data_IF_628178149528
#
_entry.id   IF_628178149528
#
_cell.length_a   1.000
_cell.length_b   1.000
_cell.length_c   1.000
_cell.angle_alpha   90.00
_cell.angle_beta   90.00
_cell.angle_gamma   90.00
#
_symmetry.space_group_name_H-M   'P 1'
#
loop_
_entity.id
_entity.type
_entity.pdbx_description
1 polymer ?
#
# COMPACT_ATOMS: atom_id res chain seq x y z
N UNK A 1 45.26 -57.44 36.64
CA UNK A 1 43.72 -56.79 36.62
C UNK A 1 43.56 -55.63 37.49
N UNK A 2 44.71 -55.18 37.78
CA UNK A 2 44.92 -53.78 38.25
C UNK A 2 44.88 -52.11 37.72
N UNK A 3 44.78 -52.53 36.30
CA UNK A 3 45.21 -52.07 35.18
C UNK A 3 43.66 -50.88 34.91
N UNK A 4 42.76 -52.14 34.84
CA UNK A 4 41.48 -52.30 33.88
C UNK A 4 40.19 -51.46 34.99
N UNK A 5 40.39 -51.33 36.51
CA UNK A 5 39.55 -50.66 37.45
C UNK A 5 40.27 -49.84 37.23
N UNK A 6 41.69 -48.97 37.49
CA UNK A 6 41.88 -48.14 37.32
C UNK A 6 41.22 -46.88 36.19
N UNK A 7 41.27 -47.37 35.11
CA UNK A 7 40.68 -47.07 33.88
C UNK A 7 39.13 -46.81 34.25
N UNK A 8 38.29 -47.52 34.49
CA UNK A 8 36.94 -47.25 35.20
C UNK A 8 36.64 -46.43 35.93
N UNK A 9 37.48 -46.21 36.78
CA UNK A 9 37.14 -45.37 38.15
C UNK A 9 37.48 -43.99 37.43
N UNK A 10 38.56 -43.70 36.59
CA UNK A 10 38.72 -42.60 36.13
C UNK A 10 37.86 -42.05 35.04
N UNK A 11 37.62 -42.71 34.10
CA UNK A 11 35.79 -42.66 33.70
C UNK A 11 34.54 -42.14 34.25
N UNK A 12 34.04 -43.18 35.08
CA UNK A 12 33.46 -42.70 36.09
C UNK A 12 33.59 -41.40 36.53
N UNK A 13 34.63 -40.53 37.05
CA UNK A 13 34.63 -39.42 37.84
C UNK A 13 34.59 -38.44 36.70
N UNK A 14 35.23 -38.52 35.50
CA UNK A 14 35.36 -37.78 34.28
C UNK A 14 33.61 -37.76 33.74
N UNK A 15 32.85 -38.60 33.60
CA UNK A 15 31.89 -38.60 33.45
C UNK A 15 30.64 -37.60 34.52
N UNK A 16 30.72 -38.08 35.99
CA UNK A 16 30.51 -37.36 37.11
C UNK A 16 30.78 -36.06 36.75
N UNK A 17 32.10 -35.32 36.70
CA UNK A 17 32.26 -34.09 36.28
C UNK A 17 31.80 -33.80 35.35
N UNK A 18 31.62 -34.35 34.28
CA UNK A 18 30.80 -33.53 32.96
C UNK A 18 29.31 -33.73 33.65
N UNK A 19 28.78 -34.83 34.09
CA UNK A 19 27.09 -34.29 34.53
C UNK A 19 27.10 -33.50 35.74
N UNK A 20 27.99 -32.89 36.41
CA UNK A 20 28.07 -31.61 37.24
C UNK A 20 28.29 -30.51 36.67
N UNK A 21 28.81 -30.45 35.77
CA UNK A 21 29.65 -29.33 34.63
C UNK A 21 27.86 -28.87 33.63
N UNK A 22 27.02 -29.93 33.30
CA UNK A 22 26.06 -30.16 32.63
C UNK A 22 25.03 -29.69 33.44
N UNK A 23 24.78 -29.74 34.58
CA UNK A 23 23.99 -28.98 35.59
C UNK A 23 24.24 -27.57 36.06
N UNK A 24 25.70 -27.10 36.01
CA UNK A 24 25.77 -25.50 36.89
C UNK A 24 25.46 -24.64 34.86
N UNK A 25 25.69 -25.25 34.09
CA UNK A 25 25.49 -24.75 32.42
C UNK A 25 23.84 -24.44 32.39
N UNK A 26 22.94 -25.15 32.91
CA UNK A 26 21.57 -24.68 32.91
C UNK A 26 21.06 -23.16 33.50
N UNK A 27 21.57 -22.44 33.33
CA UNK A 27 21.19 -20.96 33.70
C UNK A 27 20.08 -20.65 32.79
N UNK A 28 18.62 -20.94 32.84
CA UNK A 28 18.00 -20.09 31.73
C UNK A 28 17.86 -18.86 31.79
N UNK A 29 19.18 -18.47 30.87
CA UNK A 29 18.88 -17.03 30.47
C UNK A 29 17.23 -16.50 30.34
N UNK A 30 16.19 -16.22 31.02
CA UNK A 30 15.13 -15.79 30.78
C UNK A 30 15.15 -14.30 29.72
N UNK A 31 15.01 -14.71 28.54
CA UNK A 31 15.20 -13.47 27.87
C UNK A 31 14.03 -12.48 27.39
N UNK A 32 13.87 -11.77 28.41
CA UNK A 32 12.78 -10.57 28.69
C UNK A 32 12.60 -10.11 27.26
N UNK A 33 11.79 -10.49 26.38
CA UNK A 33 11.19 -9.37 25.26
C UNK A 33 10.93 -8.62 25.90
N UNK A 34 11.44 -7.54 24.78
CA UNK A 34 11.27 -5.76 25.10
C UNK A 34 9.68 -5.86 25.02
N UNK A 35 8.99 -5.01 26.01
CA UNK A 35 7.85 -4.69 25.63
C UNK A 35 7.56 -3.39 25.02
N UNK A 36 7.03 -3.88 23.46
CA UNK A 36 6.67 -2.73 22.52
C UNK A 36 4.90 -2.61 21.97
N UNK A 37 5.01 -1.70 22.30
CA UNK A 37 3.98 -0.82 21.71
C UNK A 37 4.08 -0.48 20.30
N UNK A 38 3.10 -0.95 19.61
CA UNK A 38 2.86 -0.89 18.14
C UNK A 38 1.25 -0.38 17.62
N UNK A 39 1.66 0.65 16.93
CA UNK A 39 0.69 1.23 16.47
C UNK A 39 0.71 1.57 15.26
N UNK A 40 -0.55 1.22 14.39
CA UNK A 40 -0.35 2.12 13.02
C UNK A 40 -1.69 2.26 12.80
N UNK A 41 -1.62 3.22 12.00
CA UNK A 41 -3.07 3.73 11.11
C UNK A 41 -2.99 3.23 9.78
N UNK A 42 -4.58 2.85 9.63
CA UNK A 42 -5.05 2.16 8.43
C UNK A 42 -6.06 3.36 7.64
N UNK A 43 -5.49 3.13 6.19
CA UNK A 43 -6.91 3.45 5.69
C UNK A 43 -8.30 2.66 5.71
N UNK A 44 -9.78 3.36 5.41
CA UNK A 44 -10.99 2.58 4.48
C UNK A 44 -10.72 1.85 3.59
N UNK A 45 -10.09 1.80 2.68
CA UNK A 45 -10.27 1.74 1.46
C UNK A 45 -8.73 0.46 0.92
N UNK A 46 -9.09 -0.19 0.03
CA UNK A 46 -8.43 -1.77 -0.30
C UNK A 46 -6.85 -0.83 -0.97
N UNK A 47 -6.00 -1.68 -0.83
CA UNK A 47 -4.60 -1.09 -1.21
C UNK A 47 -4.20 -0.71 -2.77
N UNK A 48 -3.86 0.58 -2.89
CA UNK A 48 -3.58 1.32 -4.23
C UNK A 48 -2.11 0.98 -5.00
N UNK A 49 -1.86 0.09 -6.26
CA UNK A 49 -0.85 -0.12 -6.91
C UNK A 49 -0.24 0.92 -6.84
N UNK A 50 1.50 0.84 -6.03
CA UNK A 50 2.51 1.88 -6.42
C UNK A 50 2.65 2.27 -7.75
N UNK A 51 3.25 1.74 -9.05
CA UNK A 51 2.74 1.98 -9.88
C UNK A 51 1.74 2.72 -10.43
N UNK A 52 0.74 3.00 -10.42
CA UNK A 52 -0.28 4.32 -10.66
C UNK A 52 -0.29 5.27 -9.73
N UNK A 53 -0.33 5.53 -8.55
CA UNK A 53 0.53 6.08 -7.19
C UNK A 53 1.60 7.19 -8.08
N UNK A 54 2.45 6.68 -8.63
CA UNK A 54 3.71 7.23 -9.19
C UNK A 54 3.23 7.68 -10.05
N UNK A 55 2.54 7.48 -11.33
CA UNK A 55 1.73 8.21 -12.04
C UNK A 55 1.00 9.60 -11.81
N UNK A 56 0.00 9.21 -10.85
CA UNK A 56 -0.66 10.11 -10.15
C UNK A 56 0.22 11.49 -9.58
N UNK A 57 1.17 10.93 -8.91
CA UNK A 57 1.89 12.09 -7.87
C UNK A 57 2.77 12.80 -9.34
N UNK A 58 3.25 12.54 -10.20
CA UNK A 58 3.73 13.01 -11.55
C UNK A 58 3.15 13.87 -12.10
N UNK A 59 1.34 13.68 -12.25
CA UNK A 59 0.34 14.57 -12.66
C UNK A 59 0.05 15.68 -12.09
N UNK A 60 0.35 15.23 -10.53
CA UNK A 60 0.16 16.46 -9.68
C UNK A 60 1.18 17.64 -10.01
N UNK A 61 2.17 17.41 -10.28
CA UNK A 61 2.74 18.14 -10.48
C UNK A 61 2.98 19.50 -12.00
N UNK A 62 2.72 18.12 -12.96
CA UNK A 62 2.66 18.68 -14.33
C UNK A 62 1.76 17.27 -15.15
N UNK A 63 0.78 17.64 -15.82
CA UNK A 63 0.03 16.73 -17.00
C UNK A 63 0.61 15.96 -17.26
N UNK A 64 1.96 16.82 -18.33
CA UNK A 64 2.42 16.28 -19.51
C UNK A 64 3.47 14.93 -19.10
N UNK A 65 3.97 15.42 -18.16
CA UNK A 65 4.85 14.05 -16.33
C UNK A 65 4.27 13.03 -16.56
N UNK A 66 2.75 12.70 -16.43
CA UNK A 66 2.15 11.58 -16.73
C UNK A 66 2.45 10.52 -18.05
N UNK A 67 2.15 11.38 -19.09
CA UNK A 67 2.15 10.69 -20.23
C UNK A 67 4.00 10.23 -20.81
N UNK A 68 4.75 10.99 -20.42
CA UNK A 68 5.95 10.57 -20.43
C UNK A 68 6.34 10.01 -19.71
N UNK A 69 6.14 9.65 -18.06
CA UNK A 69 5.78 8.28 -17.65
C UNK A 69 5.87 7.03 -17.93
N UNK A 70 4.41 6.88 -18.64
CA UNK A 70 3.57 5.86 -19.21
C UNK A 70 4.39 5.50 -20.23
N UNK A 71 4.96 6.20 -21.06
CA UNK A 71 5.62 6.42 -22.25
C UNK A 71 6.83 5.29 -22.09
N UNK A 72 7.74 6.03 -21.02
CA UNK A 72 8.91 5.55 -20.27
C UNK A 72 8.94 3.94 -20.05
N UNK A 73 7.89 3.65 -19.23
CA UNK A 73 7.87 2.42 -18.86
C UNK A 73 7.13 1.71 -19.56
N UNK A 74 6.21 1.90 -20.21
CA UNK A 74 6.04 0.82 -21.82
C UNK A 74 7.08 0.54 -23.01
N UNK A 75 7.95 1.46 -22.90
CA UNK A 75 8.91 1.11 -23.61
C UNK A 75 10.00 0.00 -23.17
N UNK A 76 10.37 0.17 -21.60
CA UNK A 76 11.37 -0.35 -21.10
C UNK A 76 11.15 -1.54 -20.67
N UNK A 77 9.61 -2.27 -20.37
CA UNK A 77 8.97 -3.38 -20.26
C UNK A 77 9.62 -4.36 -21.25
N UNK A 78 9.92 -3.86 -22.40
CA UNK A 78 10.37 -5.14 -23.61
C UNK A 78 11.99 -5.82 -23.28
N UNK A 79 12.97 -4.80 -22.47
CA UNK A 79 13.81 -5.57 -22.51
C UNK A 79 15.02 -5.94 -20.55
N UNK A 80 13.57 -5.97 -19.88
CA UNK A 80 13.74 -6.60 -18.47
C UNK A 80 12.60 -7.98 -17.88
N UNK A 81 13.37 -9.23 -17.90
CA UNK A 81 12.97 -10.17 -17.02
C UNK A 81 12.43 -9.59 -15.86
N UNK A 82 11.52 -9.64 -15.34
CA UNK A 82 10.13 -9.36 -14.24
C UNK A 82 11.53 -9.37 -13.07
N UNK A 83 12.03 -8.54 -12.57
CA UNK A 83 12.07 -8.43 -11.39
C UNK A 83 11.28 -9.17 -9.86
N UNK A 84 12.14 -9.78 -9.17
CA UNK A 84 11.33 -10.98 -8.37
C UNK A 84 10.85 -10.45 -6.94
N UNK A 85 11.41 -9.25 -6.83
CA UNK A 85 11.17 -8.46 -4.93
C UNK A 85 10.35 -7.32 -5.31
N UNK A 86 9.50 -7.04 -4.56
CA UNK A 86 8.76 -5.64 -3.79
C UNK A 86 9.68 -4.06 -3.93
N UNK A 87 10.87 -4.93 -3.16
CA UNK A 87 11.80 -3.82 -3.34
C UNK A 87 12.67 -3.01 -4.56
N UNK A 88 12.60 -4.32 -5.62
CA UNK A 88 13.33 -4.09 -7.05
C UNK A 88 12.00 -3.31 -7.59
N UNK A 89 10.93 -3.89 -8.11
CA UNK A 89 10.00 -3.05 -8.38
C UNK A 89 9.89 -1.60 -8.19
N UNK A 90 9.63 -0.99 -6.59
CA UNK A 90 9.86 0.39 -6.22
C UNK A 90 10.56 0.83 -6.74
N UNK A 91 11.97 0.27 -6.48
CA UNK A 91 13.08 0.87 -7.05
C UNK A 91 13.30 1.60 -8.47
N UNK A 92 12.84 0.07 -9.61
CA UNK A 92 12.54 0.37 -10.92
C UNK A 92 11.54 1.70 -10.87
N UNK A 93 10.48 1.69 -9.91
CA UNK A 93 9.43 2.91 -10.51
C UNK A 93 10.16 4.44 -9.81
N UNK A 94 10.55 4.06 -8.83
CA UNK A 94 11.61 5.73 -8.39
C UNK A 94 12.69 5.63 -9.57
N UNK A 95 13.59 5.19 -10.02
CA UNK A 95 14.51 5.35 -10.94
C UNK A 95 13.56 5.74 -12.39
N UNK A 96 12.68 5.33 -13.17
CA UNK A 96 11.83 5.60 -13.96
C UNK A 96 10.87 7.29 -13.39
N UNK A 97 10.60 7.68 -12.07
CA UNK A 97 9.80 9.21 -12.09
C UNK A 97 11.16 10.15 -11.78
N UNK A 98 12.50 9.46 -11.38
CA UNK A 98 13.38 10.55 -11.79
C UNK A 98 14.00 10.73 -13.02
N UNK A 99 13.97 9.91 -13.79
CA UNK A 99 14.41 10.45 -15.30
C UNK A 99 13.26 11.04 -16.10
N UNK A 100 12.39 11.40 -15.30
CA UNK A 100 11.03 12.26 -15.98
C UNK A 100 11.25 13.61 -15.13
N UNK A 101 11.60 13.44 -13.52
CA UNK A 101 11.22 14.59 -12.80
C UNK A 101 12.73 15.73 -12.69
N UNK A 102 13.02 16.79 -12.57
CA UNK A 102 13.98 17.85 -12.21
C UNK A 102 14.82 17.38 -10.69
N UNK A 103 15.87 17.73 -10.55
CA UNK A 103 16.56 17.02 -9.12
C UNK A 103 16.20 17.96 -7.70
N UNK A 104 15.17 18.49 -7.28
CA UNK A 104 14.65 18.63 -5.87
C UNK A 104 13.43 17.73 -5.79
N UNK A 105 12.48 17.68 -6.71
CA UNK A 105 11.20 16.49 -6.83
C UNK A 105 11.36 15.34 -6.76
N UNK A 106 12.56 15.31 -7.68
CA UNK A 106 13.32 13.66 -7.56
C UNK A 106 13.26 13.53 -6.36
N UNK A 107 14.40 13.78 -5.31
CA UNK A 107 14.53 13.72 -4.16
C UNK A 107 13.38 13.24 -3.33
N UNK A 108 12.32 14.07 -3.55
CA UNK A 108 11.07 13.60 -2.65
C UNK A 108 10.04 12.61 -3.15
N UNK A 109 10.17 12.82 -4.30
CA UNK A 109 9.21 11.71 -5.28
C UNK A 109 9.54 10.03 -4.38
N UNK A 110 10.33 9.44 -3.82
CA UNK A 110 10.86 8.30 -3.35
C UNK A 110 10.05 8.41 -1.85
N UNK A 111 9.84 9.71 -0.74
CA UNK A 111 9.22 10.11 0.11
C UNK A 111 7.57 10.14 -0.09
N UNK A 112 6.95 10.91 -0.98
CA UNK A 112 5.89 10.92 -1.33
C UNK A 112 5.08 9.54 -1.69
N UNK A 113 5.97 8.55 -2.12
CA UNK A 113 5.42 7.42 -2.67
C UNK A 113 5.25 6.46 -1.22
N UNK A 114 5.97 6.58 -0.68
CA UNK A 114 6.01 6.21 0.49
C UNK A 114 4.87 6.59 1.65
N UNK A 115 4.62 8.07 1.48
CA UNK A 115 4.02 8.31 2.30
C UNK A 115 2.32 7.96 1.65
N UNK A 116 1.88 7.40 0.53
CA UNK A 116 0.35 7.12 -0.35
C UNK A 116 0.03 8.53 -0.55
N UNK A 117 0.54 9.48 -0.49
CA UNK A 117 -0.13 10.80 -0.81
C UNK A 117 -1.17 10.88 -1.85
N UNK A 118 -1.11 9.96 -2.98
CA UNK A 118 -2.12 9.86 -3.91
C UNK A 118 -2.74 8.70 -3.82
N UNK A 119 -3.03 7.87 -3.22
CA UNK A 119 -4.06 6.45 -2.89
C UNK A 119 -5.49 7.68 -2.82
N UNK A 120 -5.85 8.22 -2.22
CA UNK A 120 -7.44 9.07 -2.19
C UNK A 120 -7.73 9.44 -3.94
N UNK A 121 -7.02 9.49 -4.34
CA UNK A 121 -7.12 9.91 -6.17
C UNK A 121 -7.16 9.02 -7.21
N UNK A 122 -6.63 7.68 -6.36
CA UNK A 122 -7.20 6.02 -7.20
C UNK A 122 -8.55 5.81 -6.79
N UNK A 123 -8.60 6.14 -5.22
CA UNK A 123 -10.11 5.53 -5.33
C UNK A 123 -10.89 6.69 -5.80
N UNK A 124 -10.68 7.40 -6.31
CA UNK A 124 -11.76 8.35 -6.88
C UNK A 124 -12.24 7.66 -8.45
N UNK A 125 -10.76 7.08 -8.78
CA UNK A 125 -10.91 6.93 -10.21
C UNK A 125 -11.76 5.51 -10.36
N UNK A 126 -11.51 4.14 -8.80
CA UNK A 126 -12.49 3.24 -8.76
C UNK A 126 -13.97 3.46 -8.77
N UNK A 127 -14.37 4.39 -7.99
CA UNK A 127 -15.58 5.01 -8.18
C UNK A 127 -16.02 5.45 -9.50
N UNK A 128 -15.55 6.04 -10.31
CA UNK A 128 -15.70 6.42 -11.48
C UNK A 128 -15.73 5.30 -12.52
N UNK A 129 -15.20 4.43 -12.22
CA UNK A 129 -14.80 3.25 -12.84
C UNK A 129 -16.49 2.09 -12.97
N UNK A 130 -16.92 2.34 -10.99
CA UNK A 130 -18.20 1.49 -11.03
C UNK A 130 -19.08 2.49 -12.00
N UNK A 131 -19.05 3.59 -11.88
CA UNK A 131 -20.47 3.89 -12.24
C UNK A 131 -20.17 3.91 -13.35
N UNK A 132 -19.57 3.56 -14.67
CA UNK A 132 -18.99 3.62 -15.85
C UNK A 132 -19.88 1.95 -16.05
N UNK A 133 -19.40 0.89 -14.99
CA UNK A 133 -19.82 -0.40 -15.18
C UNK A 133 -21.56 -0.36 -14.97
N UNK A 134 -21.82 -0.06 -13.95
CA UNK A 134 -23.12 -0.06 -13.62
C UNK A 134 -23.97 1.05 -14.65
N UNK A 135 -23.71 1.74 -15.67
CA UNK A 135 -24.39 2.51 -16.43
C UNK A 135 -24.47 1.74 -17.68
N UNK A 136 -23.80 0.42 -17.48
CA UNK A 136 -23.99 -0.33 -19.02
C UNK A 136 -24.49 -1.92 -18.24
N UNK A 137 -25.11 -2.29 -17.35
CA UNK A 137 -25.44 -3.71 -17.26
C UNK A 137 -25.47 -4.90 -17.98
N UNK A 138 -24.64 -5.52 -18.23
CA UNK A 138 -24.61 -6.90 -19.09
C UNK A 138 -25.83 -7.78 -18.68
N UNK A 139 -26.57 -8.66 -19.50
CA UNK A 139 -27.70 -9.78 -19.29
C UNK A 139 -26.90 -10.65 -18.11
N UNK A 140 -25.72 -10.86 -18.05
CA UNK A 140 -24.93 -12.14 -16.85
C UNK A 140 -25.81 -11.33 -15.44
N UNK A 141 -25.75 -10.38 -15.01
CA UNK A 141 -26.21 -10.33 -13.94
C UNK A 141 -27.85 -10.43 -13.47
N UNK A 142 -28.76 -10.26 -14.86
CA UNK A 142 -30.16 -10.72 -14.88
C UNK A 142 -30.22 -12.10 -14.40
N UNK A 143 -29.13 -13.41 -14.87
CA UNK A 143 -29.18 -14.54 -14.31
C UNK A 143 -28.89 -15.00 -13.27
N UNK A 144 -28.23 -14.39 -12.81
CA UNK A 144 -27.41 -14.70 -11.05
C UNK A 144 -28.71 -14.67 -9.81
N UNK A 145 -29.56 -13.77 -10.75
CA UNK A 145 -31.00 -13.34 -9.13
C UNK A 145 -31.93 -14.37 -9.55
N UNK A 146 -31.91 -15.03 -10.74
CA UNK A 146 -33.55 -15.53 -11.13
C UNK A 146 -33.31 -16.97 -11.19
N UNK A 147 -31.82 -18.04 -10.96
CA UNK A 147 -31.74 -18.75 -10.51
C UNK A 147 -30.94 -19.29 -8.84
N UNK A 148 -31.90 -19.25 -7.91
CA UNK A 148 -32.17 -19.67 -7.07
C UNK A 148 -33.42 -20.03 -5.98
N UNK A 149 -34.41 -20.28 -6.42
CA UNK A 149 -35.55 -21.02 -5.54
C UNK A 149 -35.01 -22.56 -5.24
N UNK A 150 -35.15 -22.22 -3.82
CA UNK A 150 -34.78 -23.18 -3.18
C UNK A 150 -34.61 -22.88 -1.43
N UNK A 151 -35.62 -22.53 -0.88
CA UNK A 151 -35.68 -22.05 0.58
C UNK A 151 -34.63 -23.27 1.93
N UNK A 152 -34.10 -21.98 2.77
CA UNK A 152 -34.15 -22.15 4.16
C UNK A 152 -34.61 -20.64 5.00
N UNK A 153 -35.84 -20.40 5.12
CA UNK A 153 -35.59 -19.27 5.89
C UNK A 153 -34.97 -19.27 6.92
N UNK A 154 -34.20 -17.97 7.29
CA UNK A 154 -33.89 -17.60 8.57
C UNK A 154 -33.62 -15.74 8.68
N UNK A 155 -34.95 -15.14 9.11
CA UNK A 155 -35.36 -13.72 9.16
C UNK A 155 -33.70 -13.08 9.65
N UNK A 156 -34.09 -12.84 8.77
CA UNK A 156 -32.92 -11.20 8.81
C UNK A 156 -33.56 -10.10 8.01
N UNK A 157 -34.19 -8.57 8.97
CA UNK A 157 -34.95 -7.90 8.52
C UNK A 157 -34.60 -7.07 6.74
N UNK A 158 -35.13 -7.82 5.88
CA UNK A 158 -35.17 -7.02 4.32
C UNK A 158 -35.53 -5.64 4.74
N UNK A 159 -34.68 -4.82 5.03
CA UNK A 159 -34.84 -3.27 4.83
C UNK A 159 -33.18 -2.64 4.73
N UNK A 160 -32.43 -3.14 3.90
CA UNK A 160 -31.36 -2.81 3.04
C UNK A 160 -31.68 -1.52 2.31
N UNK A 161 -32.42 -0.50 2.61
CA UNK A 161 -32.15 1.01 1.84
C UNK A 161 -30.74 0.89 1.52
N UNK A 162 -30.25 1.22 0.48
CA UNK A 162 -29.52 1.65 -0.74
C UNK A 162 -27.87 2.12 0.42
N UNK A 163 -27.58 1.09 0.65
CA UNK A 163 -26.45 0.58 2.17
C UNK A 163 -25.05 0.92 0.93
N UNK A 164 -24.98 2.20 1.42
CA UNK A 164 -23.74 2.79 1.52
C UNK A 164 -23.02 2.51 0.00
N UNK A 165 -22.73 3.31 -1.18
CA UNK A 165 -21.36 3.29 -1.77
C UNK A 165 -19.93 2.69 -1.19
N UNK A 166 -20.20 1.73 -1.92
CA UNK A 166 -18.64 0.73 -1.52
C UNK A 166 -17.23 1.15 -1.84
N UNK A 167 -17.02 2.59 -0.78
CA UNK A 167 -16.05 3.43 -0.97
C UNK A 167 -14.69 2.60 -0.77
N UNK A 168 -14.02 2.22 -1.93
CA UNK A 168 -13.14 1.63 -1.14
C UNK A 168 -12.30 -0.01 -1.82
N UNK A 169 -13.40 -0.61 -2.28
CA UNK A 169 -13.40 -1.95 -3.56
C UNK A 169 -13.27 -1.63 -4.43
N UNK A 170 -12.10 -2.44 -4.87
CA UNK A 170 -12.00 -2.53 -6.01
C UNK A 170 -13.15 -3.52 -7.15
N UNK A 171 -13.67 -2.45 -8.14
CA UNK A 171 -14.37 -2.84 -8.88
C UNK A 171 -14.38 -4.38 -9.77
N UNK A 172 -15.42 -5.22 -9.92
CA UNK A 172 -15.44 -6.64 -10.68
C UNK A 172 -16.11 -5.99 -12.09
N UNK A 173 -14.93 -6.60 -12.62
CA UNK A 173 -15.17 -6.28 -14.32
C UNK A 173 -15.79 -8.06 -14.79
N UNK A 174 -16.67 -7.67 -15.58
CA UNK A 174 -17.19 -8.77 -16.41
C UNK A 174 -15.93 -9.30 -17.14
N UNK A 175 -16.73 -10.83 -17.26
CA UNK A 175 -15.42 -12.06 -17.80
C UNK A 175 -14.22 -11.69 -17.77
N UNK A 176 -13.87 -11.41 -16.19
CA UNK A 176 -12.28 -11.08 -15.52
C UNK A 176 -11.50 -10.31 -16.98
N UNK A 177 -12.10 -9.09 -17.79
CA UNK A 177 -11.44 -8.41 -18.38
C UNK A 177 -10.72 -7.31 -17.60
N UNK A 178 -9.33 -7.01 -17.76
CA UNK A 178 -8.54 -5.47 -16.98
C UNK A 178 -8.73 -4.51 -17.43
N UNK A 179 -9.54 -4.12 -18.92
CA UNK A 179 -8.86 -3.17 -18.97
C UNK A 179 -10.62 -2.88 -20.04
N UNK A 180 -10.97 -1.64 -20.17
CA UNK A 180 -11.95 -1.38 -20.95
C UNK A 180 -12.37 0.17 -21.58
N UNK A 181 -12.62 0.13 -22.82
CA UNK A 181 -12.82 2.02 -22.81
C UNK A 181 -14.34 2.14 -22.81
N UNK A 182 -14.79 3.50 -22.23
CA UNK A 182 -16.08 4.22 -22.26
C UNK A 182 -15.82 5.38 -23.11
N UNK A 183 -17.20 5.25 -24.13
CA UNK A 183 -17.31 6.42 -24.99
C UNK A 183 -18.61 6.84 -25.00
N UNK A 184 -18.89 6.42 -23.77
CA UNK A 184 -20.16 7.32 -22.94
C UNK A 184 -22.04 6.84 -24.09
N UNK A 185 -21.49 5.58 -24.70
CA UNK A 185 -22.91 4.71 -24.98
C UNK A 185 -22.87 3.82 -25.34
N UNK A 186 -21.30 3.04 -24.90
CA UNK A 186 -20.69 1.91 -25.00
C UNK A 186 -19.70 1.81 -24.24
N UNK A 187 -19.14 0.29 -23.76
CA UNK A 187 -18.16 -0.18 -22.90
C UNK A 187 -17.13 -1.25 -24.15
N UNK A 188 -16.31 -0.94 -24.18
CA UNK A 188 -15.47 -1.70 -25.45
C UNK A 188 -14.41 -2.62 -24.03
N UNK A 189 -14.76 -4.10 -24.29
CA UNK A 189 -13.70 -4.72 -23.45
C UNK A 189 -12.52 -5.50 -24.42
N UNK A 190 -13.00 -5.06 -25.84
CA UNK A 190 -12.14 -6.23 -26.54
C UNK A 190 -11.69 -4.92 -27.45
N UNK A 191 -10.21 -4.79 -27.97
CA UNK A 191 -9.79 -4.51 -29.07
C UNK A 191 -10.36 -4.18 -30.32
N UNK A 192 -10.77 -5.72 -30.87
CA UNK A 192 -11.28 -5.62 -32.14
C UNK A 192 -12.71 -5.13 -32.26
N UNK A 193 -13.15 -4.70 -31.49
CA UNK A 193 -14.57 -4.27 -31.18
C UNK A 193 -14.41 -2.13 -31.11
N UNK A 194 -13.29 -2.08 -30.39
CA UNK A 194 -13.21 -0.43 -30.35
C UNK A 194 -12.74 -0.38 -32.04
N UNK A 195 -11.78 -0.90 -32.50
CA UNK A 195 -11.60 -0.82 -33.82
C UNK A 195 -12.28 -0.10 -34.75
N UNK A 196 -13.41 -0.96 -34.95
CA UNK A 196 -14.10 -1.34 -35.62
C UNK A 196 -15.23 0.52 -35.13
N UNK A 197 -15.26 0.82 -33.94
CA UNK A 197 -16.16 2.01 -33.51
C UNK A 197 -15.33 3.10 -34.10
N UNK A 198 -14.01 3.37 -33.66
CA UNK A 198 -12.92 4.09 -34.05
C UNK A 198 -13.10 4.33 -36.15
N UNK A 199 -13.23 3.39 -36.86
CA UNK A 199 -13.34 3.41 -38.09
C UNK A 199 -14.85 3.79 -38.75
N UNK A 200 -15.76 3.97 -38.15
CA UNK A 200 -16.96 4.29 -38.16
C UNK A 200 -16.72 5.72 -38.00
N UNK A 201 -17.42 6.46 -39.35
CA UNK A 201 -17.35 7.84 -39.42
C UNK A 201 -18.11 8.68 -38.27
N UNK A 202 -17.76 9.48 -37.28
CA UNK A 202 -18.41 10.17 -36.43
C UNK A 202 -19.45 10.90 -36.91
N UNK A 203 -20.40 10.32 -36.36
CA UNK A 203 -22.32 10.68 -37.05
C UNK A 203 -22.03 12.12 -36.43
N UNK A 204 -21.88 13.09 -36.80
CA UNK A 204 -22.41 14.42 -37.10
C UNK A 204 -23.43 15.08 -36.07
N UNK A 205 -23.12 14.84 -35.21
CA UNK A 205 -24.24 16.39 -34.02
C UNK A 205 -25.15 16.57 -33.97
N UNK A 206 -26.39 15.53 -34.55
CA UNK A 206 -27.50 15.56 -34.57
C UNK A 206 -28.31 14.69 -33.25
N UNK A 207 -28.42 13.87 -32.99
CA UNK A 207 -28.47 12.50 -32.23
C UNK A 207 -27.91 13.19 -30.51
N UNK A 208 -28.65 13.16 -29.78
CA UNK A 208 -28.16 13.89 -28.02
C UNK A 208 -27.06 12.66 -27.45
N UNK A 209 -25.80 12.09 -28.15
CA UNK A 209 -25.23 11.57 -27.25
C UNK A 209 -24.43 12.13 -26.10
N UNK A 210 -24.86 11.98 -25.43
CA UNK A 210 -23.87 12.27 -23.56
C UNK A 210 -22.84 11.62 -23.67
N UNK A 211 -21.93 12.64 -24.15
CA UNK A 211 -20.39 12.69 -23.97
C UNK A 211 -20.11 12.41 -22.67
N UNK A 212 -18.98 11.16 -22.31
CA UNK A 212 -18.40 11.07 -20.86
C UNK A 212 -18.23 12.47 -20.28
N UNK A 213 -18.83 12.27 -19.00
CA UNK A 213 -18.56 13.79 -18.27
C UNK A 213 -16.94 13.36 -17.81
N UNK A 214 -16.11 14.69 -18.48
CA UNK A 214 -14.81 14.60 -18.12
C UNK A 214 -14.66 16.03 -16.64
N UNK A 215 -13.70 15.54 -16.29
CA UNK A 215 -13.40 16.40 -14.80
C UNK A 215 -11.84 16.90 -14.94
N UNK A 216 -11.82 17.60 -14.69
CA UNK A 216 -10.13 18.51 -14.61
C UNK A 216 -8.88 17.85 -14.07
N UNK A 217 -9.58 16.79 -13.45
CA UNK A 217 -8.28 16.15 -12.68
C UNK A 217 -8.29 14.54 -13.90
N UNK A 218 -8.87 14.87 -14.93
CA UNK A 218 -8.67 13.48 -16.10
C UNK A 218 -7.21 13.90 -16.59
N UNK A 219 -6.76 12.74 -17.11
CA UNK A 219 -5.89 12.79 -17.83
C UNK A 219 -6.01 12.63 -19.15
N UNK A 220 -6.05 13.96 -19.82
CA UNK A 220 -6.40 14.12 -21.07
C UNK A 220 -4.65 14.14 -22.16
N UNK A 221 -5.09 12.87 -23.16
CA UNK A 221 -3.91 12.88 -23.95
C UNK A 221 -3.48 14.17 -24.94
N UNK A 222 -2.41 14.57 -24.95
CA UNK A 222 -1.79 15.62 -25.65
C UNK A 222 -1.89 16.31 -26.79
N UNK A 223 -1.90 15.26 -27.79
CA UNK A 223 -2.63 15.30 -29.29
C UNK A 223 -4.20 15.16 -29.14
N UNK A 224 -5.05 15.85 -27.82
CA UNK A 224 -6.47 15.41 -28.60
C UNK A 224 -7.04 16.79 -28.57
N UNK A 225 -7.53 16.53 -29.67
CA UNK A 225 -8.18 18.09 -30.30
C UNK A 225 -9.66 18.38 -29.71
N UNK A 226 -10.44 19.61 -30.29
CA UNK A 226 -11.41 19.86 -29.34
C UNK A 226 -12.73 19.54 -30.36
N UNK A 227 -13.82 19.26 -29.96
CA UNK A 227 -15.05 18.66 -30.99
C UNK A 227 -14.82 17.13 -31.18
N UNK A 228 -13.79 16.47 -31.03
CA UNK A 228 -13.73 14.93 -31.36
C UNK A 228 -14.64 14.27 -29.84
N UNK A 229 -15.06 13.07 -30.57
CA UNK A 229 -15.57 12.34 -29.54
C UNK A 229 -14.60 11.64 -28.00
N UNK A 230 -15.41 11.42 -27.35
CA UNK A 230 -14.14 10.61 -25.80
C UNK A 230 -14.27 9.62 -25.83
N UNK A 231 -13.08 9.73 -25.75
CA UNK A 231 -12.51 8.15 -25.36
C UNK A 231 -11.72 7.23 -24.14
N UNK A 232 -12.53 7.34 -22.67
CA UNK A 232 -11.73 6.93 -21.81
C UNK A 232 -11.66 5.85 -21.52
N UNK A 233 -10.24 5.22 -21.32
CA UNK A 233 -9.59 4.13 -21.23
C UNK A 233 -9.38 3.88 -19.36
N UNK A 234 -10.27 3.00 -19.02
CA UNK A 234 -9.90 2.28 -17.45
C UNK A 234 -8.90 1.07 -17.84
N UNK A 235 -8.16 1.32 -16.89
CA UNK A 235 -7.00 0.15 -16.69
C UNK A 235 -5.97 0.58 -16.19
N UNK A 236 -4.90 -0.68 -15.62
CA UNK A 236 -3.79 -0.36 -15.12
C UNK A 236 -2.50 -0.24 -15.92
N UNK A 237 -1.68 0.65 -15.78
CA UNK A 237 -0.52 0.39 -16.13
C UNK A 237 0.79 -0.65 -15.53
N UNK A 238 1.18 -1.54 -16.52
CA UNK A 238 1.40 -2.25 -16.50
C UNK A 238 0.71 -4.19 -16.41
N UNK A 239 -0.33 -3.91 -16.77
CA UNK A 239 -1.16 -4.92 -17.65
C UNK A 239 -0.86 -5.05 -19.60
N UNK A 240 -0.88 -6.12 -19.83
CA UNK A 240 -0.47 -6.30 -21.10
C UNK A 240 -1.97 -5.45 -22.04
N UNK A 241 -2.81 -5.47 -21.38
CA UNK A 241 -4.60 -4.68 -21.88
C UNK A 241 -3.96 -3.76 -22.30
N UNK A 242 -3.61 -2.58 -20.93
CA UNK A 242 -3.46 -1.60 -20.60
C UNK A 242 -2.70 -1.37 -22.12
N UNK A 243 -0.97 -1.71 -22.45
CA UNK A 243 -0.90 -1.67 -23.64
C UNK A 243 -1.42 -1.62 -25.11
N UNK A 244 -2.27 -2.43 -25.30
CA UNK A 244 -2.81 -2.98 -26.58
C UNK A 244 -3.92 -1.51 -26.75
N UNK A 245 -4.48 -1.32 -25.77
CA UNK A 245 -5.43 -0.32 -25.68
C UNK A 245 -4.61 0.90 -26.47
N UNK A 246 -4.01 1.25 -25.39
CA UNK A 246 -2.96 2.93 -25.46
C UNK A 246 -2.60 2.80 -26.80
N UNK A 247 -1.68 2.26 -27.62
CA UNK A 247 -0.99 2.16 -28.46
C UNK A 247 -1.69 2.99 -29.50
N UNK A 248 -3.55 2.09 -29.67
CA UNK A 248 -4.95 2.39 -30.81
C UNK A 248 -5.17 3.31 -30.18
N UNK A 249 -5.08 4.01 -28.98
CA UNK A 249 -6.21 5.44 -28.62
C UNK A 249 -5.49 6.28 -29.06
N UNK A 250 -3.84 5.94 -28.59
CA UNK A 250 -2.74 7.26 -29.02
C UNK A 250 -2.59 7.50 -30.34
N UNK A 251 -2.27 6.53 -31.22
CA UNK A 251 -2.65 6.41 -32.48
C UNK A 251 -3.96 7.25 -33.17
N UNK A 252 -5.27 6.98 -32.54
CA UNK A 252 -6.60 7.87 -32.97
C UNK A 252 -6.76 9.34 -32.64
N UNK A 253 -5.82 9.29 -31.39
CA UNK A 253 -6.14 10.44 -30.81
C UNK A 253 -5.08 11.54 -31.94
N UNK A 254 -3.61 11.16 -32.08
CA UNK A 254 -2.99 11.89 -32.60
C UNK A 254 -3.27 12.04 -34.56
N UNK A 255 -4.43 11.13 -34.92
CA UNK A 255 -5.25 11.26 -36.31
C UNK A 255 -6.47 12.35 -36.02
N UNK A 256 -6.41 13.01 -34.84
CA UNK A 256 -7.40 13.82 -35.07
C UNK A 256 -9.00 12.94 -34.19
N UNK A 257 -9.19 11.85 -34.27
CA UNK A 257 -10.37 11.18 -34.44
C UNK A 257 -11.12 10.99 -33.25
N UNK A 258 -10.19 11.39 -32.01
CA UNK A 258 -10.51 11.13 -30.27
C UNK A 258 -10.41 11.83 -29.55
N UNK A 259 -10.93 12.39 -28.33
CA UNK A 259 -10.42 12.63 -27.33
C UNK A 259 -9.69 11.51 -26.32
N UNK A 260 -8.44 11.46 -26.33
CA UNK A 260 -8.20 9.81 -25.60
C UNK A 260 -8.09 10.41 -23.77
N UNK A 261 -8.62 10.32 -23.65
CA UNK A 261 -8.97 10.09 -22.02
C UNK A 261 -8.16 8.69 -21.39
N UNK A 262 -6.99 8.89 -19.75
CA UNK A 262 -6.72 7.96 -18.99
C UNK A 262 -7.81 7.74 -17.79
N UNK A 263 -8.11 7.28 -16.92
CA UNK A 263 -8.83 6.90 -15.71
C UNK A 263 -8.06 5.65 -15.23
N UNK A 264 -6.57 5.81 -14.22
CA UNK A 264 -6.30 4.29 -13.93
C UNK A 264 -6.80 3.66 -13.30
N UNK A 265 -7.00 2.39 -12.80
CA UNK A 265 -7.77 1.46 -12.16
C UNK A 265 -6.80 0.14 -12.52
N UNK A 266 -6.87 -0.82 -11.34
CA UNK A 266 -6.66 -1.81 -11.13
C UNK A 266 -8.17 -2.53 -10.42
N UNK A 267 -8.92 -3.43 -11.57
CA UNK A 267 -9.71 -4.01 -11.04
C UNK A 267 -9.58 -5.02 -10.01
N UNK A 268 -10.49 -5.95 -9.86
CA UNK A 268 -10.27 -6.68 -8.76
C UNK A 268 -9.95 -8.15 -9.57
N UNK A 269 -9.10 -8.82 -8.91
CA UNK A 269 -8.43 -10.12 -9.63
C UNK A 269 -7.94 -10.29 -10.87
N UNK A 270 -7.04 -8.65 -11.44
CA UNK A 270 -6.52 -8.59 -12.23
C UNK A 270 -5.12 -8.35 -11.69
N UNK A 271 -4.71 -8.20 -10.23
CA UNK A 271 -3.63 -8.26 -9.66
C UNK A 271 -2.34 -9.33 -10.22
N UNK A 272 -2.85 -10.28 -10.77
CA UNK A 272 -1.78 -11.83 -11.84
C UNK A 272 -1.77 -11.30 -12.70
N UNK A 273 -2.36 -10.31 -13.82
CA UNK A 273 -2.31 -10.09 -15.55
C UNK A 273 -1.44 -8.08 -15.32
N UNK A 274 -1.34 -7.90 -14.05
CA UNK A 274 -0.19 -6.45 -14.06
C UNK A 274 0.58 -6.68 -13.63
N UNK A 275 1.51 -7.76 -13.43
CA UNK A 275 2.76 -8.29 -13.36
C UNK A 275 3.15 -7.74 -12.04
N UNK A 276 4.08 -8.31 -11.31
CA UNK A 276 4.81 -8.07 -10.25
C UNK A 276 5.10 -6.41 -10.01
N UNK A 277 5.26 -5.83 -11.02
CA UNK A 277 5.07 -4.22 -10.30
C UNK A 277 3.98 -3.58 -10.19
N UNK A 278 2.95 -3.65 -11.39
CA UNK A 278 1.83 -3.19 -11.60
C UNK A 278 0.83 -3.93 -10.71
N UNK A 279 1.21 -5.02 -9.74
CA UNK A 279 0.31 -5.16 -8.50
C UNK A 279 0.87 -4.95 -7.29
N UNK A 280 2.05 -4.61 -6.80
CA UNK A 280 2.68 -3.62 -5.85
C UNK A 280 1.63 -2.49 -5.07
N UNK A 281 1.26 -3.38 -3.95
CA UNK A 281 0.76 -2.27 -2.81
C UNK A 281 -1.23 -2.16 -3.27
N UNK A 282 -1.36 -3.39 -3.73
CA UNK A 282 -2.98 -3.64 -4.20
C UNK A 282 -3.52 -4.21 -3.56
N UNK A 283 -2.90 -5.57 -2.81
CA UNK A 283 -3.67 -6.77 -2.29
C UNK A 283 -4.31 -6.53 -0.60
N UNK A 284 -3.62 -5.64 0.22
CA UNK A 284 -4.18 -5.35 1.23
C UNK A 284 -4.42 -4.07 1.98
N UNK A 285 -5.10 -4.51 2.70
CA UNK A 285 -5.27 -2.57 3.53
C UNK A 285 -4.07 -2.02 3.59
N UNK A 286 -4.58 -0.39 3.44
CA UNK A 286 -3.32 0.44 3.01
C UNK A 286 -3.17 1.02 4.37
N UNK A 287 -1.45 0.76 4.51
CA UNK A 287 -1.48 1.64 6.12
C UNK A 287 -0.70 3.16 5.66
N UNK A 288 -1.28 4.01 6.21
CA UNK A 288 -0.91 5.67 5.87
C UNK A 288 -0.01 5.96 6.39
N UNK A 289 0.93 7.03 6.64
CA UNK A 289 2.03 7.57 6.49
C UNK A 289 1.41 9.00 7.06
N UNK A 290 2.53 9.88 8.20
CA UNK A 290 2.12 10.96 8.25
C UNK A 290 1.45 11.35 9.76
N UNK A 291 1.34 10.04 10.17
CA UNK A 291 0.67 10.64 11.90
C UNK A 291 1.75 10.37 12.65
N UNK A 292 1.52 11.20 14.16
CA UNK A 292 2.75 10.88 15.33
C UNK A 292 1.57 9.82 16.73
N UNK A 293 2.24 9.22 17.40
CA UNK A 293 1.76 8.92 18.08
C UNK A 293 2.53 9.36 19.23
N UNK A 294 1.44 8.80 20.53
CA UNK A 294 1.85 9.52 21.66
C UNK A 294 1.24 8.25 22.89
N UNK A 295 2.72 8.07 23.67
CA UNK A 295 1.87 7.76 25.01
C UNK A 295 1.86 8.39 26.27
N UNK A 296 0.77 8.83 26.52
CA UNK A 296 0.58 9.77 27.81
C UNK A 296 0.32 8.92 29.28
N UNK A 297 0.99 8.84 29.93
CA UNK A 297 0.76 8.95 31.69
C UNK A 297 -0.47 9.19 31.99
N UNK A 298 -1.23 8.40 32.39
CA UNK A 298 -2.56 8.79 32.75
C UNK A 298 -2.64 9.20 34.76
N UNK A 299 -1.59 8.44 35.04
CA UNK A 299 -1.60 8.51 36.67
C UNK A 299 -0.02 9.21 37.05
N UNK A 300 -0.31 10.25 37.39
CA UNK A 300 1.06 11.17 37.07
C UNK A 300 0.95 10.90 39.18
N UNK A 301 -0.06 10.69 40.11
CA UNK A 301 -0.38 11.22 41.56
C UNK A 301 0.85 10.56 42.26
N UNK A 302 1.99 9.36 41.65
CA UNK A 302 2.60 8.59 42.60
C UNK A 302 4.24 9.33 42.97
N UNK A 303 3.73 10.76 43.14
CA UNK A 303 5.04 11.21 43.92
C UNK A 303 4.18 12.40 45.20
N UNK A 304 4.36 11.72 46.59
CA UNK A 304 5.21 11.47 47.60
C UNK A 304 4.52 10.32 48.40
N UNK A 305 5.54 9.41 48.66
CA UNK A 305 5.62 8.58 49.94
C UNK A 305 6.90 9.61 50.94
N UNK A 306 5.52 9.83 51.84
CA UNK A 306 6.49 10.91 52.88
C UNK A 306 7.44 9.66 53.74
N UNK A 307 8.67 10.18 53.40
CA UNK A 307 9.99 9.27 54.50
C UNK A 307 10.09 9.49 55.55
N UNK A 308 9.28 10.42 56.49
CA UNK A 308 8.89 10.87 57.56
C UNK A 308 9.15 9.58 58.83
N UNK A 309 8.95 8.05 58.38
CA UNK A 309 8.90 7.09 58.68
C UNK A 309 10.21 6.07 58.38
N UNK A 310 11.08 6.80 58.64
CA UNK A 310 12.67 6.11 58.84
C UNK A 310 12.80 6.30 60.19
N UNK A 311 12.53 5.29 61.42
CA UNK A 311 12.85 4.53 62.71
C UNK A 311 13.88 5.43 63.12
N UNK A 312 14.62 5.90 63.57
CA UNK A 312 16.04 7.04 64.03
C UNK A 312 16.34 5.16 64.77
N UNK A 313 16.89 4.36 64.14
CA UNK A 313 18.15 3.54 64.49
C UNK A 313 19.48 3.93 64.21
N UNK A 314 19.84 4.40 65.13
CA UNK A 314 21.54 4.06 65.81
C UNK A 314 22.72 5.03 64.96
N UNK A 315 22.65 6.14 65.14
CA UNK A 315 24.23 6.81 65.00
C UNK A 315 25.16 5.68 65.18
N UNK A 316 26.30 5.74 64.00
CA UNK A 316 27.59 5.55 64.23
C UNK A 316 27.96 6.49 63.36
N UNK A 317 29.17 7.71 63.76
CA UNK A 317 29.79 8.62 63.08
C UNK A 317 31.09 7.68 63.10
N UNK A 318 31.47 8.08 61.54
CA UNK A 318 32.50 7.81 61.01
C UNK A 318 33.22 9.17 60.64
N UNK A 319 33.83 9.99 60.70
CA UNK A 319 34.27 11.28 60.67
C UNK A 319 35.37 11.92 59.29
N UNK A 320 35.13 11.18 58.16
CA UNK A 320 35.27 11.48 57.41
C UNK A 320 34.56 12.01 55.91
N UNK A 321 33.42 12.04 55.76
CA UNK A 321 32.61 12.48 54.63
C UNK A 321 31.66 13.88 54.94
N UNK A 322 32.18 14.74 55.74
CA UNK A 322 31.30 15.99 55.60
C UNK A 322 31.57 17.17 54.62
N UNK A 323 31.97 16.44 52.89
CA UNK A 323 32.07 17.60 51.89
C UNK A 323 31.26 16.93 50.47
N UNK A 324 30.28 15.81 50.66
CA UNK A 324 29.42 15.76 49.45
C UNK A 324 27.61 15.27 49.65
N UNK A 325 27.64 15.99 50.54
CA UNK A 325 26.05 16.16 50.94
C UNK A 325 25.72 17.25 50.48
N UNK A 326 26.12 17.99 49.80
CA UNK A 326 25.63 19.48 49.18
C UNK A 326 24.53 18.82 47.75
N UNK A 327 23.57 18.95 48.35
CA UNK A 327 22.32 19.00 47.00
C UNK A 327 22.54 19.91 46.22
N UNK A 328 22.67 20.14 44.82
CA UNK A 328 22.80 20.47 43.89
C UNK A 328 21.44 19.84 43.07
N UNK A 329 20.67 20.65 43.22
CA UNK A 329 19.04 20.67 42.17
C UNK A 329 18.50 18.92 42.30
N UNK A 330 18.44 18.50 43.48
CA UNK A 330 18.47 17.21 43.62
C UNK A 330 18.78 15.78 43.14
N UNK A 331 20.01 16.41 42.73
CA UNK A 331 20.95 14.71 42.64
C UNK A 331 21.96 14.60 44.20
N UNK A 332 21.88 13.46 44.45
CA UNK A 332 22.88 13.14 45.84
C UNK A 332 23.82 12.15 44.84
N UNK A 333 24.96 12.73 44.54
CA UNK A 333 26.27 12.13 44.03
C UNK A 333 26.80 10.99 44.51
N UNK A 334 26.86 10.40 46.23
CA UNK A 334 27.28 9.21 46.55
C UNK A 334 27.07 8.26 45.96
N UNK A 335 25.68 7.85 45.42
CA UNK A 335 25.74 6.47 44.82
C UNK A 335 26.08 6.78 43.09
N UNK A 336 26.46 7.13 42.78
CA UNK A 336 27.44 6.64 41.37
C UNK A 336 28.72 5.81 41.45
N UNK A 337 29.31 5.71 42.42
CA UNK A 337 30.67 4.94 42.46
C UNK A 337 30.60 3.82 43.04
N UNK A 338 29.62 2.70 41.98
CA UNK A 338 30.25 1.50 41.66
C UNK A 338 29.64 0.74 40.37
N UNK A 339 30.72 0.93 39.75
CA UNK A 339 30.89 0.51 38.20
C UNK A 339 32.33 0.13 37.84
N UNK A 340 33.15 -0.50 38.41
CA UNK A 340 34.38 -1.52 37.71
C UNK A 340 34.91 -2.78 38.00
#
# INVERSE_FOLDING_TARGET
>A
MSTCLRSCFLLAWVLLLCVIFCNFASISAQNRRPKNVQVAVRANWEGTPLLLEAGELLSKEWKDLYWEFIEVWLNTEKDQADSYTAKDCLKRIIKHGHSVLREPLASLFGFSLTLRSASPRLVLYRQLAEESLSSFPLSDDIILNNAGGGISKNEINDEAKSDHLLVGINPKTPGGKCCWVDTGDALFFDVADLLFWLRSPTRLAGDSFQQPELFDFDHVHVTSHTGCPVAILYGALGTDCFREFHVILVDAAKEGRIKYVVRPVLPAGCEAKAGLCGAIGARDSLSLGGYGVELALKNMEYKAMDDSAVKKGVTLEDPRTEDLSQEVRGFIFSKILVCS
#
